data_IF_733661998482
#
_entry.id   IF_733661998482
#
_cell.length_a   1.000
_cell.length_b   1.000
_cell.length_c   1.000
_cell.angle_alpha   90.00
_cell.angle_beta   90.00
_cell.angle_gamma   90.00
#
_symmetry.space_group_name_H-M   'P 1'
#
loop_
_entity.id
_entity.type
_entity.pdbx_description
1 polymer ?
#
# COMPACT_ATOMS: atom_id res chain seq x y z
N UNK A 1 19.30 -21.14 -7.15
CA UNK A 1 18.70 -20.08 -7.79
C UNK A 1 18.61 -18.70 -6.50
N UNK A 2 18.61 -17.61 -7.26
CA UNK A 2 19.06 -16.27 -6.85
C UNK A 2 17.55 -15.72 -6.57
N UNK A 3 17.06 -15.06 -5.69
CA UNK A 3 15.42 -14.97 -5.18
C UNK A 3 16.15 -13.21 -5.39
N UNK A 4 15.05 -12.70 -5.98
CA UNK A 4 15.37 -11.20 -5.97
C UNK A 4 13.99 -10.66 -5.40
N UNK A 5 13.94 -10.01 -4.54
CA UNK A 5 13.24 -9.37 -3.51
C UNK A 5 13.41 -7.66 -3.98
N UNK A 6 11.94 -7.37 -4.25
CA UNK A 6 11.92 -5.48 -4.20
C UNK A 6 11.07 -5.40 -2.65
N UNK A 7 11.74 -4.45 -2.17
CA UNK A 7 10.42 -3.83 -0.75
C UNK A 7 9.97 -2.83 -0.97
N UNK A 8 8.90 -2.73 -0.72
CA UNK A 8 7.89 -1.56 -0.91
C UNK A 8 6.90 -1.01 0.23
N UNK A 9 6.64 0.43 0.20
CA UNK A 9 5.97 0.67 1.63
C UNK A 9 4.73 1.14 1.14
N UNK A 10 3.55 0.59 1.97
CA UNK A 10 2.17 1.17 1.41
C UNK A 10 1.67 1.91 3.18
N UNK A 11 0.67 3.23 3.09
CA UNK A 11 0.53 3.75 4.24
C UNK A 11 -0.98 3.90 4.10
N UNK A 12 -1.70 3.33 4.78
CA UNK A 12 -3.11 3.77 4.83
C UNK A 12 -3.34 4.80 6.26
N UNK A 13 -3.86 5.90 5.28
CA UNK A 13 -4.13 7.61 6.34
C UNK A 13 -5.26 7.46 6.39
N UNK A 14 -5.86 7.75 7.63
CA UNK A 14 -7.11 7.41 8.35
C UNK A 14 -7.39 8.75 8.80
N UNK A 15 -8.33 9.76 8.81
CA UNK A 15 -8.88 10.52 9.51
C UNK A 15 -10.45 10.40 9.89
N UNK A 16 -10.91 10.03 10.63
CA UNK A 16 -11.98 9.93 11.26
C UNK A 16 -12.83 8.58 10.42
N UNK A 17 -13.64 8.97 9.46
CA UNK A 17 -13.93 8.35 8.82
C UNK A 17 -13.44 8.40 7.10
N UNK A 18 -12.54 8.67 6.79
CA UNK A 18 -11.68 9.07 5.72
C UNK A 18 -10.39 8.42 5.45
N UNK A 19 -10.06 8.22 4.47
CA UNK A 19 -9.23 7.86 3.70
C UNK A 19 -8.32 8.48 2.91
N UNK A 20 -7.22 8.72 2.83
CA UNK A 20 -6.03 9.48 2.01
C UNK A 20 -5.52 8.41 1.00
N UNK A 21 -5.87 8.30 -0.65
CA UNK A 21 -6.12 7.96 -1.56
C UNK A 21 -5.68 8.94 -3.13
N UNK A 22 -4.56 8.62 -3.39
CA UNK A 22 -4.35 9.09 -4.87
C UNK A 22 -4.40 8.69 -6.28
N UNK A 23 -4.99 9.41 -6.72
CA UNK A 23 -6.00 8.54 -8.14
C UNK A 23 -4.10 8.96 -9.15
N UNK A 24 -3.97 7.56 -9.13
CA UNK A 24 -3.25 7.12 -10.00
C UNK A 24 -3.77 7.24 -11.90
N UNK A 25 -3.03 7.90 -12.45
CA UNK A 25 -3.58 8.10 -13.38
C UNK A 25 -2.44 7.14 -14.86
N UNK A 26 -1.31 7.02 -14.56
CA UNK A 26 -0.56 6.57 -15.71
C UNK A 26 0.24 5.46 -15.30
N UNK A 27 0.70 4.42 -16.04
CA UNK A 27 1.32 3.20 -16.35
C UNK A 27 -0.12 2.52 -16.50
N UNK A 28 -0.14 0.73 -16.46
CA UNK A 28 -0.88 -0.45 -16.48
C UNK A 28 -1.85 -0.34 -15.40
N UNK A 29 -1.55 0.49 -14.53
CA UNK A 29 -2.34 -0.01 -12.99
C UNK A 29 -2.89 1.34 -12.45
N UNK A 30 -4.43 1.81 -13.57
CA UNK A 30 -4.81 2.99 -12.67
C UNK A 30 -5.43 2.49 -11.92
N UNK A 31 -6.20 3.78 -11.39
CA UNK A 31 -7.25 3.73 -10.31
C UNK A 31 -6.83 4.53 -8.78
N UNK A 32 -7.30 4.68 -7.77
CA UNK A 32 -7.39 4.83 -6.38
C UNK A 32 -6.23 4.06 -5.49
N UNK A 33 -4.98 4.78 -5.39
CA UNK A 33 -4.17 3.63 -4.18
C UNK A 33 -4.32 4.85 -3.06
N UNK A 34 -3.27 4.03 -1.83
CA UNK A 34 -2.88 4.43 -0.40
C UNK A 34 -1.23 4.87 -1.00
N UNK A 35 -0.95 6.17 -0.39
CA UNK A 35 0.47 6.43 -0.84
C UNK A 35 1.49 5.57 -0.48
N UNK A 36 2.45 5.20 -1.39
CA UNK A 36 3.63 4.27 -1.12
C UNK A 36 4.80 4.72 -1.76
N UNK A 37 5.80 3.74 -1.99
CA UNK A 37 6.84 3.22 -3.01
C UNK A 37 8.02 2.54 -2.24
N UNK A 38 8.89 2.64 -3.24
CA UNK A 38 10.26 1.74 -3.26
C UNK A 38 10.86 1.80 -1.38
N UNK A 39 11.17 0.84 -1.30
CA UNK A 39 12.76 1.57 0.20
C UNK A 39 13.57 1.47 -0.40
N UNK A 40 14.59 2.87 -0.16
CA UNK A 40 15.70 3.28 -0.63
C UNK A 40 16.79 2.81 -0.19
N UNK A 41 17.75 1.99 -0.45
CA UNK A 41 19.24 1.61 0.62
C UNK A 41 19.50 2.78 0.76
N UNK A 42 20.25 3.75 2.00
CA UNK A 42 19.95 2.24 3.56
C UNK A 42 18.82 2.57 4.34
N UNK A 43 17.71 3.40 4.08
CA UNK A 43 17.01 4.06 4.89
C UNK A 43 15.72 2.71 5.40
N UNK A 44 15.31 2.62 6.72
CA UNK A 44 14.26 1.62 7.40
C UNK A 44 13.22 2.06 6.71
N UNK A 45 12.55 0.79 6.64
CA UNK A 45 11.01 0.85 5.98
C UNK A 45 10.39 1.36 6.92
N UNK A 46 10.44 1.85 7.79
CA UNK A 46 9.69 3.59 8.75
C UNK A 46 9.49 4.56 7.76
N UNK A 47 11.55 4.51 7.90
CA UNK A 47 11.87 5.82 7.02
C UNK A 47 11.38 6.01 5.36
N UNK A 48 11.24 4.85 4.77
CA UNK A 48 10.85 5.08 3.56
C UNK A 48 9.46 5.41 3.82
N UNK A 49 8.72 4.80 4.35
CA UNK A 49 7.09 5.42 4.92
C UNK A 49 6.87 6.94 5.20
N UNK A 50 7.52 7.48 5.80
CA UNK A 50 7.79 9.19 6.32
C UNK A 50 7.79 9.59 5.00
N UNK A 51 8.94 9.30 4.11
CA UNK A 51 9.57 10.17 3.26
C UNK A 51 8.27 9.79 2.30
N UNK A 52 7.79 8.97 1.44
CA UNK A 52 7.10 8.34 0.20
C UNK A 52 5.93 9.29 0.73
N UNK A 53 4.95 9.32 1.85
CA UNK A 53 3.91 10.16 2.41
C UNK A 53 4.30 11.62 2.61
N UNK A 54 5.23 11.90 2.86
CA UNK A 54 5.50 13.43 2.56
C UNK A 54 5.86 14.01 1.08
N UNK A 55 6.39 13.07 0.19
CA UNK A 55 6.51 13.65 -1.15
C UNK A 55 5.27 13.42 -1.78
N UNK A 56 4.50 12.03 -1.34
CA UNK A 56 3.44 12.33 -2.44
C UNK A 56 2.07 12.96 -2.05
N UNK A 57 2.16 13.74 -0.77
CA UNK A 57 0.70 13.79 -0.24
C UNK A 57 1.18 15.33 0.37
N UNK A 58 2.33 15.41 0.91
CA UNK A 58 2.77 16.51 1.45
C UNK A 58 2.58 16.24 3.06
N UNK A 59 1.77 15.35 3.50
CA UNK A 59 1.75 15.17 5.12
C UNK A 59 2.85 14.59 5.65
N UNK A 60 2.91 14.95 7.15
CA UNK A 60 4.05 14.44 8.25
C UNK A 60 3.35 13.46 8.87
N UNK A 61 3.95 12.33 8.94
CA UNK A 61 3.18 11.09 9.71
C UNK A 61 3.97 11.42 11.43
N UNK A 62 2.95 11.64 12.28
CA UNK A 62 3.13 12.07 13.60
C UNK A 62 3.32 10.52 14.42
N UNK A 63 2.72 9.54 13.55
CA UNK A 63 2.76 8.11 14.10
C UNK A 63 2.29 7.47 13.20
N UNK A 64 2.85 5.76 13.09
CA UNK A 64 2.66 4.80 11.71
C UNK A 64 3.37 3.52 12.91
N UNK A 65 2.34 3.00 12.62
CA UNK A 65 1.80 1.15 13.38
C UNK A 65 1.91 0.23 12.16
N UNK A 66 3.14 -0.69 12.22
CA UNK A 66 3.44 -1.56 11.05
C UNK A 66 1.92 -2.63 11.03
N UNK A 67 0.63 -2.71 10.37
CA UNK A 67 -0.14 -3.51 10.46
C UNK A 67 0.35 -4.89 9.91
N UNK A 68 0.94 -4.99 8.80
CA UNK A 68 1.62 -6.05 8.14
C UNK A 68 2.13 -6.38 6.86
N UNK A 69 2.25 -7.45 6.25
CA UNK A 69 3.27 -7.45 5.40
C UNK A 69 2.42 -8.06 4.43
N UNK A 70 2.50 -7.47 2.85
CA UNK A 70 1.55 -7.76 1.75
C UNK A 70 2.72 -8.53 0.84
N UNK A 71 2.37 -8.48 -0.56
CA UNK A 71 3.10 -9.09 -1.60
C UNK A 71 2.93 -9.87 -2.66
N UNK A 72 3.30 -9.97 -3.36
CA UNK A 72 3.04 -11.09 -4.45
C UNK A 72 4.89 -12.07 -4.86
N UNK A 73 4.43 -13.26 -5.40
CA UNK A 73 5.39 -13.64 -5.86
C UNK A 73 5.54 -13.93 -7.03
N UNK A 74 7.04 -14.33 -8.04
CA UNK A 74 6.37 -14.69 -9.35
C UNK A 74 7.67 -15.26 -9.78
N UNK A 75 6.77 -16.92 -10.14
CA UNK A 75 7.90 -17.29 -9.87
C UNK A 75 8.96 -17.63 -11.40
N UNK A 76 8.54 -17.77 -12.07
CA UNK A 76 9.39 -17.17 -13.30
C UNK A 76 10.57 -16.57 -13.39
N UNK A 77 10.01 -15.18 -12.43
CA UNK A 77 11.62 -14.18 -12.35
C UNK A 77 12.36 -14.86 -10.65
N UNK A 78 11.82 -15.69 -10.15
CA UNK A 78 12.02 -15.70 -9.17
C UNK A 78 12.17 -14.75 -8.31
N UNK A 79 10.87 -13.23 -8.25
CA UNK A 79 10.96 -12.31 -7.69
C UNK A 79 9.72 -12.60 -6.95
N UNK A 80 9.96 -11.62 -5.27
CA UNK A 80 9.28 -11.55 -4.65
C UNK A 80 9.28 -9.98 -4.39
N UNK A 81 7.79 -9.31 -4.62
CA UNK A 81 7.50 -8.24 -3.83
C UNK A 81 6.98 -7.92 -2.77
N UNK A 82 7.87 -7.49 -1.54
CA UNK A 82 7.28 -7.55 -0.50
C UNK A 82 6.53 -5.74 -0.13
N UNK A 83 4.97 -5.49 0.19
CA UNK A 83 4.88 -4.32 1.00
C UNK A 83 4.74 -4.57 2.58
N UNK A 84 5.40 -3.41 2.70
CA UNK A 84 5.46 -3.24 4.54
C UNK A 84 3.88 -2.00 4.90
N UNK A 85 2.87 -2.96 5.13
CA UNK A 85 1.79 -2.09 5.52
C UNK A 85 1.77 -1.15 6.83
N UNK A 86 1.84 0.21 6.53
CA UNK A 86 1.38 0.99 7.77
C UNK A 86 0.43 1.63 7.55
N UNK A 87 -0.86 1.92 9.18
CA UNK A 87 -0.78 2.98 9.49
C UNK A 87 -0.88 4.07 10.28
N UNK A 88 -1.39 5.24 9.49
CA UNK A 88 -1.18 6.27 9.93
C UNK A 88 -2.36 7.14 10.30
N UNK A 89 -2.57 7.51 11.81
CA UNK A 89 -3.92 7.99 12.27
C UNK A 89 -3.52 9.53 12.59
N UNK A 90 -2.56 9.99 12.94
CA UNK A 90 -1.73 11.22 13.18
C UNK A 90 -0.90 11.54 12.35
N UNK A 91 -1.16 13.14 11.73
CA UNK A 91 -0.30 13.75 10.74
C UNK A 91 -0.45 15.07 11.02
N UNK A 92 0.74 16.13 10.58
CA UNK A 92 0.29 17.66 10.43
C UNK A 92 0.79 17.36 8.60
N UNK A 93 0.43 18.87 8.49
CA UNK A 93 0.78 19.08 7.28
C UNK A 93 -0.38 19.61 6.26
N UNK A 94 -0.37 20.26 4.71
CA UNK A 94 -1.45 20.24 4.17
C UNK A 94 -1.12 19.21 2.64
N UNK A 95 -2.27 19.12 2.28
CA UNK A 95 -2.44 18.22 1.21
C UNK A 95 -1.68 18.56 -0.02
N UNK A 96 -0.61 18.07 -0.52
CA UNK A 96 -0.60 18.69 -2.38
C UNK A 96 -0.32 17.69 -3.41
N UNK A 97 -0.07 18.14 -4.68
CA UNK A 97 -0.34 17.39 -5.62
C UNK A 97 1.53 17.00 -6.05
N UNK A 98 1.73 15.85 -6.31
CA UNK A 98 2.68 15.20 -6.61
C UNK A 98 2.54 14.41 -8.12
N UNK A 99 3.74 14.55 -8.64
CA UNK A 99 3.90 13.50 -9.89
C UNK A 99 3.12 12.39 -9.99
N UNK A 100 2.80 11.39 -8.54
CA UNK A 100 2.10 10.20 -8.30
C UNK A 100 0.76 10.49 -8.85
N UNK A 101 0.07 11.52 -8.35
CA UNK A 101 -1.18 12.08 -8.77
C UNK A 101 -2.00 13.17 -7.52
N UNK A 102 -3.09 13.52 -7.58
CA UNK A 102 -3.66 14.34 -6.71
C UNK A 102 -4.22 13.22 -5.44
N UNK A 103 -3.86 13.63 -4.12
CA UNK A 103 -4.22 13.19 -2.74
C UNK A 103 -5.92 13.77 -2.79
N UNK A 104 -6.47 12.78 -2.30
CA UNK A 104 -8.21 13.07 -1.89
C UNK A 104 -8.39 12.33 -0.71
N UNK A 105 -9.69 12.82 0.17
CA UNK A 105 -9.88 11.85 1.17
C UNK A 105 -11.27 11.55 0.43
N UNK A 106 -11.14 9.96 1.03
CA UNK A 106 -12.44 9.30 0.24
C UNK A 106 -13.21 9.10 1.81
N UNK A 107 -14.42 9.00 1.79
CA UNK A 107 -15.50 8.21 3.00
C UNK A 107 -15.62 6.62 2.57
N UNK A 108 -14.99 6.15 3.68
CA UNK A 108 -14.82 4.85 3.16
C UNK A 108 -15.72 4.15 2.87
N UNK A 109 -17.48 4.65 3.47
CA UNK A 109 -18.68 3.98 3.02
C UNK A 109 -18.52 4.29 1.39
N UNK A 110 -17.76 5.33 0.40
CA UNK A 110 -17.98 5.49 -1.13
C UNK A 110 -16.52 4.57 -1.73
N UNK A 111 -15.95 3.91 -0.96
CA UNK A 111 -14.35 2.93 -1.72
C UNK A 111 -14.80 2.07 -2.68
N UNK A 112 -16.06 1.47 -2.81
CA UNK A 112 -16.57 0.20 -3.44
C UNK A 112 -16.91 0.99 -4.42
N UNK A 113 -17.47 2.36 -4.37
CA UNK A 113 -17.92 2.87 -5.74
C UNK A 113 -16.94 3.51 -6.58
N UNK A 114 -15.29 3.59 -6.44
CA UNK A 114 -14.74 4.15 -6.87
C UNK A 114 -13.34 3.30 -7.77
N UNK A 115 -12.93 3.78 -8.87
CA UNK A 115 -11.80 3.01 -9.71
C UNK A 115 -10.53 2.38 -8.56
N UNK A 116 -10.69 1.20 -8.39
CA UNK A 116 -9.71 1.09 -7.34
C UNK A 116 -9.26 -0.84 -7.83
N UNK A 117 -7.49 -1.47 -7.54
CA UNK A 117 -7.40 -2.83 -7.86
C UNK A 117 -7.79 -3.74 -7.13
N UNK A 118 -8.01 -4.78 -7.63
CA UNK A 118 -9.36 -5.24 -6.48
C UNK A 118 -8.11 -6.03 -4.98
N UNK A 119 -6.99 -6.44 -5.92
CA UNK A 119 -5.62 -6.52 -4.54
C UNK A 119 -5.93 -5.42 -3.39
N UNK A 120 -5.67 -4.32 -3.73
CA UNK A 120 -5.93 -3.20 -3.05
C UNK A 120 -7.22 -2.67 -2.56
N UNK A 121 -8.00 -3.50 -2.86
CA UNK A 121 -9.51 -3.05 -2.40
C UNK A 121 -9.38 -4.14 -1.21
N UNK A 122 -9.37 -5.03 -1.52
CA UNK A 122 -9.20 -6.48 -0.52
C UNK A 122 -8.52 -6.49 0.97
N UNK A 123 -7.49 -5.12 0.38
CA UNK A 123 -6.49 -5.58 1.64
C UNK A 123 -6.73 -4.01 2.64
N UNK A 124 -7.69 -3.23 2.08
CA UNK A 124 -7.92 -2.12 3.08
C UNK A 124 -8.55 -2.38 4.04
N UNK A 125 -9.11 -3.45 4.44
CA UNK A 125 -9.97 -3.74 5.58
C UNK A 125 -8.82 -4.62 6.85
N UNK A 126 -7.66 -5.26 6.03
CA UNK A 126 -6.88 -5.62 6.55
C UNK A 126 -6.26 -4.49 7.94
N UNK A 127 -6.06 -3.52 7.29
CA UNK A 127 -5.80 -2.16 7.90
C UNK A 127 -6.43 -2.30 8.62
N UNK A 128 -7.84 -2.03 9.27
CA UNK A 128 -8.61 -1.40 9.65
C UNK A 128 -9.01 -2.68 11.07
N UNK A 129 -8.91 -3.43 10.87
CA UNK A 129 -8.89 -4.36 12.05
C UNK A 129 -7.74 -4.33 13.10
N UNK A 130 -7.86 -4.65 14.40
CA UNK A 130 -7.23 -5.40 15.38
C UNK A 130 -6.62 -6.31 15.23
N UNK A 131 -4.96 -5.76 15.04
CA UNK A 131 -4.30 -6.82 15.10
C UNK A 131 -3.42 -6.25 13.81
N UNK A 132 -2.44 -7.71 13.74
CA UNK A 132 -1.72 -7.26 12.20
C UNK A 132 -2.43 -8.54 11.33
N UNK A 133 -1.62 -8.53 10.26
CA UNK A 133 -1.50 -9.53 8.74
C UNK A 133 -0.62 -9.80 7.72
N UNK A 134 -0.67 -10.61 7.09
CA UNK A 134 0.46 -11.12 5.85
C UNK A 134 -0.46 -11.78 5.03
N UNK A 135 -0.85 -11.19 3.70
CA UNK A 135 -1.40 -11.50 2.97
C UNK A 135 -0.34 -11.41 1.77
N UNK A 136 -0.21 -12.73 1.20
CA UNK A 136 0.69 -12.91 -0.17
C UNK A 136 -0.24 -13.58 -1.18
N UNK A 137 0.14 -12.97 -2.67
CA UNK A 137 -0.55 -13.55 -3.49
C UNK A 137 0.34 -14.54 -4.28
N UNK A 138 -0.03 -14.75 -5.47
CA UNK A 138 1.07 -16.27 -6.02
C UNK A 138 0.44 -16.15 -7.28
N UNK A 139 1.30 -15.29 -8.06
CA UNK A 139 1.01 -14.94 -9.48
C UNK A 139 1.35 -16.10 -10.07
N UNK A 140 0.38 -16.10 -11.55
CA UNK A 140 0.77 -16.94 -12.68
C UNK A 140 1.15 -16.93 -13.74
N UNK A 141 2.32 -16.85 -14.35
CA UNK A 141 2.77 -16.04 -15.55
C UNK A 141 1.47 -16.59 -16.69
N UNK A 142 1.45 -17.99 -16.95
CA UNK A 142 0.93 -18.48 -18.09
C UNK A 142 -0.68 -18.11 -17.99
N UNK A 143 -1.30 -17.57 -16.97
CA UNK A 143 -2.56 -17.15 -16.48
C UNK A 143 -2.64 -15.85 -17.08
N UNK A 144 -1.92 -15.48 -16.68
CA UNK A 144 -1.32 -13.63 -16.34
C UNK A 144 -2.76 -13.19 -15.29
N UNK A 145 -3.01 -13.54 -13.88
CA UNK A 145 -3.27 -13.71 -13.07
C UNK A 145 -2.81 -14.17 -11.96
N UNK A 146 -3.54 -13.70 -10.97
CA UNK A 146 -3.43 -14.07 -9.11
C UNK A 146 -3.76 -15.71 -8.74
N UNK A 147 -3.02 -16.82 -8.88
CA UNK A 147 -3.16 -18.14 -8.40
C UNK A 147 -4.35 -18.60 -7.56
N UNK A 148 -3.56 -17.86 -6.48
CA UNK A 148 -3.60 -18.41 -5.14
C UNK A 148 -3.43 -16.92 -4.10
N UNK A 149 -3.98 -16.98 -3.01
CA UNK A 149 -3.94 -15.46 -1.83
C UNK A 149 -3.74 -16.66 -0.60
N UNK A 150 -2.73 -16.19 0.02
CA UNK A 150 -2.74 -16.73 1.62
C UNK A 150 -2.68 -15.46 2.51
N UNK A 151 -3.45 -15.63 3.27
CA UNK A 151 -3.77 -14.30 4.31
C UNK A 151 -3.71 -14.81 5.74
N UNK A 152 -3.26 -14.70 6.76
CA UNK A 152 -3.42 -15.06 8.20
C UNK A 152 -3.34 -13.82 8.95
N UNK A 153 -4.38 -14.19 9.90
CA UNK A 153 -4.48 -12.55 10.77
C UNK A 153 -3.65 -13.05 11.91
N UNK A 154 -3.39 -11.81 12.91
CA UNK A 154 -3.02 -12.05 13.98
C UNK A 154 -3.57 -11.00 14.97
N UNK A 155 -4.03 -11.65 16.29
CA UNK A 155 -4.18 -10.55 16.99
C UNK A 155 -3.02 -9.87 17.69
#
# INVERSE_FOLDING_TARGET
>A
MIEKIKNWVNICVLKNQEILLLNRQHDNFPGWIPPGGKVEFPESFFEAALRELKEETGLTALNLELKGISGFTNSIGNERFVFYDFLCTQFTGELSTSAEGEPKWWNLKDIDKIPMQEEIRKRLPLYLRKGSFESINYWDDNKKCISENKTILFD
#
